data_IF_791489369427
#
_entry.id   IF_791489369427
#
_cell.length_a   1.000
_cell.length_b   1.000
_cell.length_c   1.000
_cell.angle_alpha   90.00
_cell.angle_beta   90.00
_cell.angle_gamma   90.00
#
_symmetry.space_group_name_H-M   'P 1'
#
loop_
_entity.id
_entity.type
_entity.pdbx_description
1 polymer ?
#
# COMPACT_ATOMS: atom_id res chain seq x y z
N UNK A 1 5.81 -0.88 24.42
CA UNK A 1 5.22 -1.91 23.24
C UNK A 1 5.58 -1.12 22.00
N UNK A 2 6.61 -1.61 20.98
CA UNK A 2 6.79 -1.17 19.35
C UNK A 2 6.06 -2.08 19.32
N UNK A 3 5.50 -1.45 17.63
CA UNK A 3 4.82 -1.83 16.66
C UNK A 3 6.47 -1.85 15.77
N UNK A 4 6.45 -3.12 14.76
CA UNK A 4 7.68 -3.35 13.99
C UNK A 4 7.46 -3.29 12.76
N UNK A 5 6.37 -4.31 12.35
CA UNK A 5 5.86 -4.94 10.75
C UNK A 5 4.63 -5.67 10.88
N UNK A 6 4.30 -5.78 9.82
CA UNK A 6 3.12 -6.86 9.36
C UNK A 6 3.68 -7.73 8.91
N UNK A 7 3.77 -9.19 9.21
CA UNK A 7 3.85 -10.27 8.98
C UNK A 7 3.21 -11.13 8.09
N UNK A 8 3.00 -11.67 7.03
CA UNK A 8 2.29 -11.87 6.36
C UNK A 8 2.82 -13.66 5.55
N UNK A 9 2.01 -14.18 5.61
CA UNK A 9 2.25 -16.03 4.88
C UNK A 9 2.30 -16.00 3.29
N UNK A 10 3.54 -16.45 3.24
CA UNK A 10 3.47 -16.64 1.27
C UNK A 10 4.29 -18.15 1.65
N UNK A 11 3.34 -18.43 -0.13
CA UNK A 11 3.82 -19.71 -0.54
C UNK A 11 5.10 -19.71 -1.14
N UNK A 12 5.71 -18.47 -2.00
CA UNK A 12 6.95 -19.11 -2.85
C UNK A 12 7.53 -17.41 -2.01
N UNK A 13 8.81 -17.55 -1.72
CA UNK A 13 9.58 -16.43 -0.80
C UNK A 13 10.09 -15.87 -2.34
N UNK A 14 10.49 -16.76 -2.86
CA UNK A 14 11.21 -16.01 -4.32
C UNK A 14 10.67 -15.10 -5.16
N UNK A 15 9.10 -15.69 -5.61
CA UNK A 15 8.17 -15.03 -6.37
C UNK A 15 7.48 -13.40 -4.96
N UNK A 16 7.27 -13.71 -3.71
CA UNK A 16 6.79 -12.56 -3.22
C UNK A 16 8.22 -11.41 -3.25
N UNK A 17 8.92 -12.00 -2.88
CA UNK A 17 10.16 -11.09 -2.57
C UNK A 17 10.59 -10.08 -4.16
N UNK A 18 10.59 -10.82 -5.48
CA UNK A 18 10.37 -10.23 -6.60
C UNK A 18 9.32 -9.33 -6.84
N UNK A 19 8.24 -9.68 -6.49
CA UNK A 19 6.80 -8.79 -6.25
C UNK A 19 6.80 -7.87 -5.81
N UNK A 20 7.43 -7.49 -4.12
CA UNK A 20 7.40 -6.52 -3.27
C UNK A 20 8.42 -5.38 -3.85
N UNK A 21 9.98 -6.12 -5.03
CA UNK A 21 10.29 -5.63 -5.49
C UNK A 21 10.49 -4.49 -6.58
N UNK A 22 9.51 -5.37 -7.53
CA UNK A 22 9.31 -5.12 -8.71
C UNK A 22 8.26 -3.82 -8.99
N UNK A 23 7.09 -4.04 -8.27
CA UNK A 23 5.72 -3.69 -8.02
C UNK A 23 6.12 -2.46 -7.15
N UNK A 24 6.52 -2.48 -6.02
CA UNK A 24 6.45 -1.36 -4.62
C UNK A 24 7.68 -0.87 -4.74
N UNK A 25 8.94 -1.24 -5.14
CA UNK A 25 10.40 -0.73 -5.08
C UNK A 25 10.88 -1.24 -3.45
N UNK A 26 10.27 -2.11 -3.27
CA UNK A 26 10.58 -2.60 -1.68
C UNK A 26 11.77 -3.27 -1.88
N UNK A 27 13.05 -3.07 -0.64
CA UNK A 27 14.28 -3.70 -0.65
C UNK A 27 14.39 -4.70 0.80
N UNK A 28 15.00 -5.81 0.24
CA UNK A 28 15.15 -6.70 1.80
C UNK A 28 16.24 -6.44 2.29
N UNK A 29 15.85 -6.26 3.70
CA UNK A 29 16.67 -5.20 4.91
C UNK A 29 17.14 -6.47 5.67
N UNK A 30 16.66 -7.27 6.12
CA UNK A 30 17.05 -8.90 6.63
C UNK A 30 16.62 -9.82 5.75
N UNK A 31 17.61 -11.26 5.63
CA UNK A 31 17.24 -12.37 4.78
C UNK A 31 17.28 -13.67 5.83
N UNK A 32 16.54 -14.32 6.19
CA UNK A 32 17.07 -15.51 7.09
C UNK A 32 16.25 -16.82 6.85
N UNK A 33 16.09 -17.02 5.06
CA UNK A 33 15.77 -18.05 4.89
C UNK A 33 13.99 -17.73 4.49
N UNK A 34 13.90 -18.58 5.69
CA UNK A 34 11.69 -18.78 6.07
C UNK A 34 11.26 -17.80 6.06
N UNK A 35 11.82 -16.18 6.63
CA UNK A 35 11.64 -14.80 7.30
C UNK A 35 12.66 -13.72 6.36
N UNK A 36 11.44 -13.25 5.87
CA UNK A 36 12.41 -12.03 5.42
C UNK A 36 12.13 -10.51 5.59
N UNK A 37 12.46 -9.59 5.61
CA UNK A 37 11.82 -8.08 6.01
C UNK A 37 12.24 -7.36 5.38
N UNK A 38 11.29 -6.67 4.43
CA UNK A 38 11.24 -5.75 3.53
C UNK A 38 11.36 -4.42 4.14
N UNK A 39 11.86 -3.24 3.61
CA UNK A 39 11.77 -1.90 3.69
C UNK A 39 10.35 -1.93 4.05
N UNK A 40 9.54 -0.13 4.35
CA UNK A 40 8.14 -0.29 5.19
C UNK A 40 7.42 -0.73 5.65
N UNK A 41 8.30 -1.78 7.05
CA UNK A 41 7.69 -2.66 7.76
C UNK A 41 7.02 -3.81 7.30
N UNK A 42 7.30 -4.66 6.52
CA UNK A 42 6.52 -5.52 6.07
C UNK A 42 7.43 -6.79 5.53
N UNK A 43 6.74 -7.84 6.54
CA UNK A 43 7.31 -9.60 6.69
C UNK A 43 6.83 -10.15 6.00
N UNK A 44 7.95 -11.15 5.42
CA UNK A 44 7.43 -12.39 4.44
C UNK A 44 7.93 -13.20 5.24
N UNK A 45 6.95 -14.07 5.61
CA UNK A 45 7.22 -15.67 6.53
C UNK A 45 6.47 -16.45 5.48
N UNK A 46 7.73 -17.73 5.11
CA UNK A 46 7.02 -19.04 4.65
C UNK A 46 5.73 -19.84 5.06
N UNK A 47 4.78 -20.02 4.26
CA UNK A 47 3.85 -20.78 4.63
C UNK A 47 4.02 -22.18 5.69
N UNK A 48 4.73 -22.73 5.77
CA UNK A 48 5.56 -24.10 5.79
C UNK A 48 5.40 -23.25 7.58
N UNK A 49 6.65 -22.46 7.80
CA UNK A 49 6.91 -22.68 8.97
C UNK A 49 6.25 -21.32 9.96
N UNK A 50 5.18 -20.72 8.83
CA UNK A 50 3.66 -20.16 9.47
C UNK A 50 2.81 -20.69 10.65
N UNK A 51 2.49 -21.94 9.58
CA UNK A 51 1.80 -22.62 10.68
C UNK A 51 2.29 -23.33 11.69
N UNK A 52 3.46 -24.00 12.25
CA UNK A 52 4.51 -24.05 12.94
C UNK A 52 4.27 -22.62 14.23
N UNK A 53 5.04 -21.19 13.50
CA UNK A 53 4.48 -20.40 14.59
C UNK A 53 2.80 -19.66 15.37
N UNK A 54 1.93 -20.43 14.50
CA UNK A 54 0.41 -20.31 14.66
C UNK A 54 -0.36 -21.54 15.71
N UNK A 55 0.73 -22.68 15.65
CA UNK A 55 0.19 -23.61 15.57
C UNK A 55 -1.01 -24.25 15.42
N UNK A 56 -1.28 -23.75 13.76
CA UNK A 56 -1.94 -23.96 13.16
C UNK A 56 -2.56 -24.49 11.75
N UNK A 57 -2.85 -25.10 10.95
CA UNK A 57 -3.04 -25.42 9.34
C UNK A 57 -4.44 -24.76 8.88
N UNK A 58 -5.11 -23.81 9.84
CA UNK A 58 -6.35 -23.33 9.12
C UNK A 58 -6.02 -21.76 8.83
N UNK A 59 -5.66 -21.95 7.45
CA UNK A 59 -4.64 -20.73 7.06
C UNK A 59 -5.96 -20.17 6.06
N UNK A 60 -6.72 -19.46 5.27
CA UNK A 60 -7.23 -18.58 5.02
C UNK A 60 -6.54 -17.66 4.28
N UNK A 61 -5.75 -17.77 2.76
CA UNK A 61 -5.72 -16.68 1.74
C UNK A 61 -6.63 -16.00 1.07
N UNK A 62 -6.61 -14.91 0.50
CA UNK A 62 -7.45 -14.11 0.18
C UNK A 62 -8.85 -14.34 0.90
N UNK A 63 -8.52 -13.72 1.96
CA UNK A 63 -10.17 -13.86 2.91
C UNK A 63 -10.07 -12.18 2.93
N UNK A 64 -9.51 -11.21 2.20
CA UNK A 64 -10.12 -9.85 2.16
C UNK A 64 -10.57 -9.14 3.34
N UNK A 65 -9.87 -9.61 4.58
CA UNK A 65 -9.87 -8.72 6.09
C UNK A 65 -8.77 -8.19 6.37
N UNK A 66 -8.19 -7.75 5.52
CA UNK A 66 -7.13 -6.79 5.83
C UNK A 66 -6.10 -6.26 4.53
N UNK A 67 -5.30 -4.99 4.75
CA UNK A 67 -4.68 -4.84 3.82
C UNK A 67 -3.38 -4.09 3.59
N UNK A 68 -2.50 -4.63 3.24
CA UNK A 68 -1.32 -3.26 3.40
C UNK A 68 -1.53 -2.06 2.55
N UNK A 69 -1.44 -1.08 3.50
CA UNK A 69 -1.29 0.66 2.70
C UNK A 69 -0.16 1.07 2.90
N UNK A 70 -0.19 1.54 1.36
CA UNK A 70 0.81 2.15 0.89
C UNK A 70 0.55 3.73 0.50
N UNK A 71 1.72 4.73 0.91
CA UNK A 71 0.90 6.43 -0.11
C UNK A 71 2.16 6.62 -1.23
N UNK A 72 1.81 7.13 -1.92
CA UNK A 72 2.82 7.97 -2.75
C UNK A 72 2.38 8.95 -4.15
N UNK A 73 3.87 9.56 -4.02
CA UNK A 73 3.20 10.92 -4.39
C UNK A 73 3.36 11.44 -5.62
N UNK A 74 3.63 10.19 -6.31
CA UNK A 74 3.63 10.48 -7.56
C UNK A 74 2.65 9.12 -8.52
N UNK A 75 1.29 9.52 -8.09
CA UNK A 75 0.26 8.48 -8.09
C UNK A 75 0.31 8.02 -9.54
N UNK A 76 0.67 9.29 -10.66
CA UNK A 76 0.22 8.89 -12.45
C UNK A 76 1.56 7.97 -12.54
N UNK A 77 2.98 8.38 -12.22
CA UNK A 77 3.72 7.32 -12.39
C UNK A 77 3.83 6.04 -11.85
N UNK A 78 3.41 6.08 -10.76
CA UNK A 78 2.98 4.89 -9.95
C UNK A 78 1.67 4.23 -10.49
N UNK A 79 0.64 4.13 -11.04
CA UNK A 79 -0.37 3.53 -12.07
C UNK A 79 0.34 3.07 -13.51
N UNK A 80 1.08 4.47 -14.24
CA UNK A 80 2.13 3.88 -15.38
C UNK A 80 2.65 2.80 -15.33
N UNK A 81 3.29 2.25 -14.28
CA UNK A 81 4.32 1.13 -14.05
C UNK A 81 3.32 0.15 -13.61
N UNK A 82 2.57 0.33 -12.87
CA UNK A 82 1.29 -0.39 -12.90
C UNK A 82 0.61 -1.38 -13.70
N UNK A 83 0.44 -0.91 -14.56
CA UNK A 83 -0.12 -1.12 -15.90
C UNK A 83 0.86 -2.03 -16.77
N UNK A 84 2.08 -2.22 -16.19
CA UNK A 84 2.90 -2.83 -16.79
C UNK A 84 3.32 -4.41 -16.39
N UNK A 85 2.93 -4.37 -14.89
CA UNK A 85 3.62 -5.51 -13.64
C UNK A 85 2.89 -6.70 -13.95
N UNK A 86 1.42 -6.24 -14.26
CA UNK A 86 0.61 -7.67 -15.02
C UNK A 86 -0.62 -8.00 -13.42
N UNK A 87 -0.23 -7.21 -12.38
CA UNK A 87 -0.91 -7.57 -11.61
C UNK A 87 -2.77 -7.38 -11.29
N UNK A 88 -2.88 -8.24 -10.41
CA UNK A 88 -4.57 -8.63 -10.63
C UNK A 88 -5.56 -7.79 -9.63
N UNK A 89 -6.43 -6.74 -9.99
CA UNK A 89 -6.75 -6.29 -9.60
C UNK A 89 -7.84 -6.23 -8.68
N UNK A 90 -7.90 -5.82 -7.17
CA UNK A 90 -9.39 -5.68 -6.52
C UNK A 90 -10.68 -5.35 -7.29
N UNK A 91 -9.97 -3.50 -7.78
CA UNK A 91 -10.63 -3.02 -8.40
C UNK A 91 -9.70 -2.07 -9.42
N UNK A 92 -10.18 -1.52 -10.44
CA UNK A 92 -9.50 -0.35 -11.32
C UNK A 92 -8.98 1.04 -10.29
N UNK A 93 -8.22 1.57 -10.65
CA UNK A 93 -8.04 2.72 -10.20
C UNK A 93 -8.96 3.77 -9.94
N UNK A 94 -9.07 4.35 -8.61
CA UNK A 94 -10.28 4.60 -8.42
C UNK A 94 -10.17 5.90 -7.74
N UNK A 95 -11.05 7.26 -7.60
CA UNK A 95 -10.61 8.75 -7.42
C UNK A 95 -12.05 8.40 -5.98
N UNK A 96 -11.74 8.54 -4.56
CA UNK A 96 -12.60 8.42 -3.71
C UNK A 96 -13.15 10.01 -3.25
N UNK A 97 -14.77 9.82 -2.70
CA UNK A 97 -15.27 10.88 -3.10
C UNK A 97 -14.49 12.04 -2.03
N UNK A 98 -13.37 11.99 -0.91
CA UNK A 98 -12.64 13.16 -0.80
C UNK A 98 -11.58 13.59 -1.81
N UNK A 99 -11.47 13.11 -2.66
CA UNK A 99 -10.42 13.14 -3.99
C UNK A 99 -9.44 13.11 -3.77
N UNK A 100 -8.91 11.98 -2.78
CA UNK A 100 -7.77 10.59 -2.86
C UNK A 100 -8.09 9.63 -4.31
N UNK A 101 -7.26 9.28 -4.42
CA UNK A 101 -7.07 8.59 -5.97
C UNK A 101 -5.96 7.16 -5.22
N UNK A 102 -6.99 6.02 -5.27
CA UNK A 102 -6.16 5.22 -4.70
C UNK A 102 -6.50 3.87 -5.74
N UNK A 103 -5.75 2.60 -5.45
CA UNK A 103 -6.24 1.52 -6.10
C UNK A 103 -5.81 0.04 -5.45
N UNK A 104 -6.28 -0.89 -5.99
CA UNK A 104 -6.13 -2.21 -4.64
C UNK A 104 -5.80 -3.21 -5.94
N UNK A 105 -4.73 -4.36 -5.34
CA UNK A 105 -4.27 -5.28 -6.32
C UNK A 105 -3.67 -6.69 -5.33
N UNK A 106 -3.45 -7.41 -6.08
CA UNK A 106 -3.11 -8.39 -5.28
C UNK A 106 -1.74 -8.78 -5.28
N UNK A 107 -1.02 -9.09 -4.37
CA UNK A 107 0.05 -10.13 -4.48
C UNK A 107 -0.02 -11.79 -4.37
N UNK A 108 0.85 -12.04 -4.48
CA UNK A 108 0.94 -13.88 -5.55
C UNK A 108 0.26 -14.35 -4.36
N UNK A 109 -0.11 -14.04 -3.55
CA UNK A 109 -0.92 -14.90 -2.38
C UNK A 109 -1.81 -14.37 -1.99
N UNK A 110 -2.73 -13.33 -2.76
CA UNK A 110 -4.02 -12.85 -2.32
C UNK A 110 -3.83 -11.87 -1.44
N UNK A 111 -2.86 -11.21 -0.88
CA UNK A 111 -2.99 -10.47 0.14
C UNK A 111 -3.20 -9.07 -0.66
N UNK A 112 -4.45 -7.99 -0.29
CA UNK A 112 -4.36 -7.10 -0.80
C UNK A 112 -3.89 -5.89 -0.38
N UNK A 113 -3.31 -5.02 -1.20
CA UNK A 113 -2.12 -4.12 -1.30
C UNK A 113 -2.86 -2.69 -2.00
N UNK A 114 -3.42 -1.84 -1.05
CA UNK A 114 -3.58 -0.41 -1.11
C UNK A 114 -2.37 0.51 -1.67
N UNK A 115 -2.47 1.07 -2.41
CA UNK A 115 -1.66 2.05 -2.67
C UNK A 115 -2.24 3.84 -3.14
N UNK A 116 -2.52 4.26 -2.18
CA UNK A 116 -2.93 6.08 -2.17
C UNK A 116 -2.48 6.23 -2.20
N UNK A 117 -2.88 7.77 -3.38
CA UNK A 117 -2.24 9.30 -3.13
C UNK A 117 -1.76 9.65 -1.94
N UNK A 118 -0.45 10.55 -1.98
CA UNK A 118 -0.21 11.20 -0.26
C UNK A 118 -1.13 12.46 -0.42
N UNK A 119 -1.77 12.33 0.75
CA UNK A 119 -2.54 13.08 0.65
C UNK A 119 -2.39 14.84 0.84
N UNK A 120 -1.19 15.31 1.14
CA UNK A 120 -0.07 16.45 0.47
C UNK A 120 -0.52 16.87 -0.89
N UNK A 121 -0.53 15.54 -1.32
CA UNK A 121 -0.67 15.91 -3.01
C UNK A 121 -2.28 16.07 -3.86
N UNK A 122 -2.81 15.35 -2.97
CA UNK A 122 -4.11 15.59 -3.22
C UNK A 122 -4.21 17.26 -3.08
N UNK A 123 -4.71 17.96 -1.96
CA UNK A 123 -4.33 19.21 -1.84
C UNK A 123 -3.56 19.86 -2.85
N UNK A 124 -2.06 20.02 -3.12
CA UNK A 124 -1.51 20.30 -3.97
C UNK A 124 -2.09 20.42 -5.42
N UNK A 125 -3.04 18.71 -5.79
CA UNK A 125 -3.31 18.97 -7.03
C UNK A 125 -4.51 19.56 -7.12
N UNK A 126 -5.22 19.98 -6.02
CA UNK A 126 -6.51 20.71 -6.04
C UNK A 126 -6.08 22.35 -6.22
N UNK A 127 -5.37 22.54 -5.38
CA UNK A 127 -5.05 23.77 -5.57
C UNK A 127 -4.46 24.07 -6.73
N UNK A 128 -3.33 23.20 -7.59
CA UNK A 128 -3.36 23.30 -8.95
C UNK A 128 -4.54 24.02 -10.01
N UNK A 129 -5.37 23.28 -9.31
CA UNK A 129 -6.95 23.37 -10.17
C UNK A 129 -7.80 25.01 -9.80
N UNK A 130 -7.05 25.47 -9.44
CA UNK A 130 -7.15 26.80 -8.49
C UNK A 130 -8.49 26.98 -7.39
N UNK A 131 -8.66 25.83 -6.63
CA UNK A 131 -9.40 25.78 -5.47
C UNK A 131 -8.97 26.93 -4.56
N UNK A 132 -9.59 27.36 -3.11
CA UNK A 132 -8.80 27.87 -2.60
C UNK A 132 -8.85 27.11 -1.41
N UNK A 133 -7.98 27.05 -0.69
CA UNK A 133 -7.92 25.82 1.02
C UNK A 133 -9.59 26.10 1.54
N UNK A 134 -10.10 26.83 1.57
CA UNK A 134 -11.47 26.54 2.33
C UNK A 134 -12.26 25.40 0.94
N UNK A 135 -11.77 25.79 0.04
CA UNK A 135 -12.49 25.21 -1.08
C UNK A 135 -12.12 23.07 -0.71
N UNK A 136 -11.03 23.67 -0.61
CA UNK A 136 -10.13 22.51 -0.59
C UNK A 136 -10.44 21.51 0.91
N UNK A 137 -10.52 22.09 1.96
CA UNK A 137 -11.33 21.65 3.53
C UNK A 137 -12.47 20.97 3.23
N UNK A 138 -12.99 21.79 2.45
CA UNK A 138 -14.65 21.37 2.29
C UNK A 138 -14.70 19.99 1.54
N UNK A 139 -13.93 19.73 0.30
CA UNK A 139 -13.89 18.80 -0.63
C UNK A 139 -13.57 17.73 0.02
N UNK A 140 -12.60 17.06 0.65
CA UNK A 140 -11.79 16.65 1.52
C UNK A 140 -12.55 16.44 2.78
N UNK A 141 -13.83 16.93 3.39
CA UNK A 141 -14.20 16.90 4.73
C UNK A 141 -12.90 16.94 5.95
N UNK A 142 -12.00 17.89 5.76
CA UNK A 142 -10.88 18.46 6.72
C UNK A 142 -10.82 19.37 7.42
N UNK A 143 -9.90 19.91 8.44
CA UNK A 143 -9.38 20.96 8.78
C UNK A 143 -9.08 21.90 7.82
N UNK A 144 -9.25 23.32 7.48
CA UNK A 144 -9.08 24.40 6.75
C UNK A 144 -7.35 24.18 7.25
N UNK A 145 -6.82 24.39 8.59
CA UNK A 145 -5.36 24.71 9.16
C UNK A 145 -4.84 23.29 8.53
N UNK A 146 -5.29 21.85 8.54
CA UNK A 146 -4.55 20.89 7.68
C UNK A 146 -3.82 21.16 6.67
N UNK A 147 -5.23 22.11 5.33
CA UNK A 147 -5.03 22.46 3.72
C UNK A 147 -3.70 23.40 3.95
N UNK A 148 -4.15 23.94 4.89
CA UNK A 148 -3.19 25.50 4.88
C UNK A 148 -1.55 24.94 4.98
N UNK A 149 -1.56 23.91 5.84
CA UNK A 149 -0.24 22.91 6.23
C UNK A 149 0.24 22.30 4.84
N UNK A 150 -0.66 21.87 4.50
CA UNK A 150 0.03 20.69 2.83
C UNK A 150 0.58 21.63 1.99
N UNK A 151 -0.05 23.09 1.65
CA UNK A 151 0.41 23.81 1.32
C UNK A 151 1.66 25.04 1.25
N UNK A 152 2.45 24.78 2.34
CA UNK A 152 3.78 25.08 2.92
C UNK A 152 4.53 24.39 3.16
N UNK A 153 4.10 22.43 2.97
CA UNK A 153 5.48 21.57 2.79
C UNK A 153 5.69 21.80 1.10
#
# INVERSE_FOLDING_TARGET
MKYTGTLIAVTDMEKSKTFYHDVLGLKVTADFGANVTLDGSVVLQTMETWKELIQSNEITLHNCASELYFEESDMDAFLSHLQNCGVSYVHPPLEHSWGQRAVRFYDPDHHIIEVGEDITMVVKRFAARNMTAVQIAKRMDVPEDFVRKCLTE
#
